data_IF_670703254450
#
_entry.id   IF_670703254450
#
_cell.length_a   1.000
_cell.length_b   1.000
_cell.length_c   1.000
_cell.angle_alpha   90.00
_cell.angle_beta   90.00
_cell.angle_gamma   90.00
#
_symmetry.space_group_name_H-M   'P 1'
#
loop_
_entity.id
_entity.type
_entity.pdbx_description
1 polymer ?
#
# COMPACT_ATOMS: atom_id res chain seq x y z
N UNK A 1 11.48 5.43 -1.14
CA UNK A 1 10.36 6.61 0.22
C UNK A 1 11.11 5.94 1.63
N UNK A 2 11.12 6.91 2.06
CA UNK A 2 11.42 6.89 3.65
C UNK A 2 10.38 7.20 4.30
N UNK A 3 9.60 6.03 5.02
CA UNK A 3 8.50 5.75 6.01
C UNK A 3 8.94 4.52 7.20
N UNK A 4 8.67 5.29 8.58
CA UNK A 4 9.12 4.80 9.91
C UNK A 4 10.17 4.09 9.62
N UNK A 5 11.30 4.42 9.34
CA UNK A 5 13.02 3.74 9.60
C UNK A 5 13.30 2.66 8.47
N UNK A 6 12.13 2.57 7.69
CA UNK A 6 11.83 1.55 6.36
C UNK A 6 12.70 2.29 4.93
N UNK A 7 12.86 1.83 4.00
CA UNK A 7 13.69 2.23 2.82
C UNK A 7 13.07 1.08 1.80
N UNK A 8 12.15 1.35 1.45
CA UNK A 8 11.06 0.83 0.06
C UNK A 8 11.44 1.21 -1.44
N UNK A 9 11.58 0.69 -2.47
CA UNK A 9 11.98 0.80 -3.43
C UNK A 9 10.92 -0.16 -4.43
N UNK A 10 10.39 0.34 -5.67
CA UNK A 10 9.38 -1.21 -6.42
C UNK A 10 10.22 -0.79 -7.81
N UNK A 11 9.94 -1.74 -8.81
CA UNK A 11 9.96 -1.81 -10.52
C UNK A 11 8.78 -2.51 -10.73
N UNK A 12 8.20 -2.30 -11.77
CA UNK A 12 6.95 -3.09 -12.67
C UNK A 12 7.27 -3.19 -14.12
N UNK A 13 6.86 -4.62 -14.42
CA UNK A 13 6.54 -4.35 -16.10
C UNK A 13 6.33 -3.22 -16.31
N UNK A 14 6.30 -2.22 -17.83
CA UNK A 14 5.96 -1.40 -18.27
C UNK A 14 4.93 -1.62 -18.98
N UNK A 15 4.12 -3.23 -19.50
CA UNK A 15 3.55 -3.39 -20.14
C UNK A 15 1.79 -3.27 -19.46
N UNK A 16 0.99 -2.89 -20.03
CA UNK A 16 -0.17 -2.65 -19.46
C UNK A 16 -1.28 -3.70 -19.67
N UNK A 17 -1.90 -5.11 -18.98
CA UNK A 17 -1.38 -4.90 -17.36
C UNK A 17 -0.08 -5.44 -16.92
N UNK A 18 1.08 -5.36 -16.12
CA UNK A 18 2.07 -5.54 -15.88
C UNK A 18 2.11 -7.11 -15.46
N UNK A 19 2.88 -7.74 -16.22
CA UNK A 19 3.44 -9.31 -15.84
C UNK A 19 4.36 -9.53 -14.60
N UNK A 20 4.81 -8.64 -14.34
CA UNK A 20 5.71 -8.73 -13.01
C UNK A 20 5.75 -7.43 -12.36
N UNK A 21 5.88 -7.62 -10.88
CA UNK A 21 6.16 -6.91 -9.90
C UNK A 21 7.30 -6.99 -8.94
N UNK A 22 8.46 -6.41 -8.84
CA UNK A 22 10.04 -6.48 -7.77
C UNK A 22 9.32 -5.09 -7.00
N UNK A 23 9.78 -5.52 -5.66
CA UNK A 23 10.01 -4.78 -4.34
C UNK A 23 10.59 -5.67 -3.73
N UNK A 24 11.79 -4.13 -2.89
CA UNK A 24 12.73 -4.06 -2.14
C UNK A 24 12.69 -3.57 -0.91
N UNK A 25 12.48 -3.83 0.26
CA UNK A 25 12.52 -2.83 1.03
C UNK A 25 14.02 -3.29 2.37
N UNK A 26 14.33 -2.08 3.05
CA UNK A 26 15.55 -2.66 3.64
C UNK A 26 14.99 -1.38 5.22
N UNK A 27 15.50 -1.76 6.51
CA UNK A 27 15.46 -1.04 7.23
C UNK A 27 16.65 0.18 7.22
N UNK A 28 16.50 1.46 7.11
CA UNK A 28 17.05 2.76 6.95
C UNK A 28 17.84 3.01 8.61
N UNK A 29 18.96 3.27 9.13
CA UNK A 29 19.67 3.90 10.12
C UNK A 29 21.53 4.19 9.96
N UNK A 30 22.41 4.70 10.28
CA UNK A 30 23.58 5.25 10.07
C UNK A 30 24.60 3.99 10.95
N UNK A 31 24.02 3.49 11.74
CA UNK A 31 24.52 2.54 12.52
C UNK A 31 24.78 1.28 11.15
N UNK A 32 23.76 0.91 10.40
CA UNK A 32 24.03 -0.45 9.83
C UNK A 32 24.82 0.37 8.80
N UNK A 33 24.88 0.96 8.21
CA UNK A 33 25.57 1.40 6.59
C UNK A 33 27.41 1.33 6.86
N UNK A 34 27.67 1.11 7.82
CA UNK A 34 29.22 0.88 8.03
C UNK A 34 29.38 -0.77 8.31
N UNK A 35 28.88 -1.10 8.28
CA UNK A 35 28.89 -3.14 8.82
C UNK A 35 28.63 -3.87 7.58
N UNK A 36 28.29 -3.71 6.39
CA UNK A 36 28.82 -4.65 5.07
C UNK A 36 26.91 -5.07 4.84
N UNK A 37 26.14 -4.79 5.97
CA UNK A 37 24.28 -5.39 5.76
C UNK A 37 23.82 -5.09 4.49
N UNK A 38 24.29 -4.37 3.93
CA UNK A 38 23.23 -4.25 2.43
C UNK A 38 22.04 -4.71 2.02
N UNK A 39 21.55 -5.65 2.95
CA UNK A 39 20.19 -6.93 3.09
C UNK A 39 19.05 -6.29 2.36
N UNK A 40 18.51 -6.39 1.71
CA UNK A 40 16.98 -6.19 1.39
C UNK A 40 16.10 -7.55 1.41
N UNK A 41 14.68 -7.06 1.92
CA UNK A 41 13.91 -7.78 1.77
C UNK A 41 13.18 -7.69 0.13
N UNK A 42 13.66 -8.79 -0.63
CA UNK A 42 12.95 -9.02 -2.26
C UNK A 42 12.08 -9.89 -2.18
N UNK A 43 11.00 -9.06 -2.88
CA UNK A 43 9.22 -9.77 -3.00
C UNK A 43 9.42 -9.38 -4.54
N UNK A 44 8.81 -10.54 -5.55
CA UNK A 44 8.43 -10.74 -7.00
C UNK A 44 7.03 -11.39 -6.75
N UNK A 45 6.63 -10.66 -7.71
CA UNK A 45 5.27 -10.92 -8.21
C UNK A 45 5.02 -10.75 -10.26
N UNK A 46 4.64 -12.40 -10.16
CA UNK A 46 4.52 -12.43 -11.66
C UNK A 46 3.26 -13.69 -11.74
N UNK A 47 3.09 -13.00 -13.20
CA UNK A 47 1.93 -13.85 -13.72
C UNK A 47 0.45 -12.77 -14.09
N UNK A 48 -0.29 -13.48 -14.08
CA UNK A 48 -1.97 -12.91 -14.20
C UNK A 48 -2.64 -12.54 -13.15
N UNK A 49 -3.75 -11.92 -12.81
CA UNK A 49 -4.62 -11.87 -11.73
C UNK A 49 -5.40 -13.12 -11.72
N UNK A 50 -5.07 -13.25 -10.17
CA UNK A 50 -5.60 -15.05 -9.90
C UNK A 50 -4.80 -15.89 -10.44
N UNK A 51 -3.54 -16.12 -11.70
CA UNK A 51 -2.91 -17.02 -11.47
C UNK A 51 -1.39 -16.20 -11.66
N UNK A 52 -0.90 -16.27 -10.09
CA UNK A 52 0.21 -15.98 -9.91
C UNK A 52 1.27 -16.46 -8.76
N UNK A 53 2.20 -15.82 -9.33
CA UNK A 53 3.55 -16.52 -8.28
C UNK A 53 3.92 -14.79 -7.42
N UNK A 54 4.41 -15.64 -6.15
CA UNK A 54 4.92 -14.97 -5.45
C UNK A 54 6.22 -15.59 -5.25
N UNK A 55 7.11 -14.53 -4.79
CA UNK A 55 8.65 -15.11 -4.36
C UNK A 55 9.00 -14.57 -3.30
N UNK A 56 9.77 -14.52 -1.98
CA UNK A 56 9.85 -13.57 -1.13
C UNK A 56 11.88 -14.05 -0.87
N UNK A 57 12.32 -13.10 -0.96
CA UNK A 57 13.99 -13.79 -0.35
C UNK A 57 14.90 -11.98 0.12
N UNK A 58 15.97 -12.53 -0.41
CA UNK A 58 17.27 -11.56 0.43
C UNK A 58 17.92 -11.10 -0.39
N UNK A 59 18.05 -9.67 -0.80
CA UNK A 59 18.60 -9.26 -1.58
C UNK A 59 19.64 -8.44 -1.77
N UNK A 60 20.60 -7.91 -2.50
CA UNK A 60 21.41 -6.60 -2.15
C UNK A 60 20.93 -5.64 -2.71
N UNK A 61 20.03 -4.29 -2.09
CA UNK A 61 19.56 -3.06 -2.09
C UNK A 61 20.23 -2.51 -3.46
N UNK A 62 18.93 -2.18 -4.04
CA UNK A 62 19.35 -1.42 -5.07
C UNK A 62 20.41 -1.92 -6.62
N UNK A 63 20.84 -3.39 -6.67
CA UNK A 63 21.52 -3.81 -7.28
C UNK A 63 20.39 -4.39 -7.90
N UNK A 64 19.16 -4.56 -8.14
CA UNK A 64 18.61 -5.21 -8.93
C UNK A 64 17.39 -4.30 -9.32
N UNK A 65 16.88 -3.22 -9.25
CA UNK A 65 16.19 -2.27 -10.43
C UNK A 65 16.18 -1.77 -11.24
N UNK A 66 18.02 -2.00 -11.54
CA UNK A 66 18.31 -1.28 -13.11
C UNK A 66 18.17 -1.92 -14.38
N UNK A 67 17.87 -3.77 -13.85
CA UNK A 67 17.95 -4.73 -15.21
C UNK A 67 16.41 -4.93 -15.93
N UNK A 68 16.64 -4.54 -16.97
CA UNK A 68 15.47 -4.17 -17.86
C UNK A 68 15.13 -5.95 -18.12
N UNK A 69 15.26 -7.20 -17.51
CA UNK A 69 15.33 -7.85 -17.95
C UNK A 69 14.72 -9.54 -16.57
N UNK A 70 13.85 -9.93 -16.60
CA UNK A 70 13.41 -10.86 -15.27
C UNK A 70 14.33 -12.18 -15.00
N UNK A 71 15.68 -11.72 -15.07
CA UNK A 71 16.62 -12.38 -14.11
C UNK A 71 16.90 -11.94 -12.15
N UNK A 72 15.34 -11.68 -11.99
CA UNK A 72 15.67 -11.90 -10.33
C UNK A 72 15.78 -13.11 -10.08
N UNK A 73 17.16 -13.57 -9.68
CA UNK A 73 17.49 -14.37 -9.18
C UNK A 73 17.73 -14.07 -7.84
N UNK A 74 16.51 -14.40 -7.46
CA UNK A 74 16.44 -14.71 -5.49
C UNK A 74 16.57 -15.68 -4.82
N UNK A 75 18.14 -15.51 -4.72
CA UNK A 75 18.17 -16.67 -4.12
C UNK A 75 17.62 -17.27 -2.83
N UNK A 76 16.74 -18.39 -2.77
CA UNK A 76 16.14 -19.06 -1.82
C UNK A 76 16.92 -19.21 -1.04
N UNK A 77 17.41 -18.43 0.07
CA UNK A 77 18.13 -18.38 0.97
C UNK A 77 17.32 -18.88 2.12
N UNK A 78 17.00 -19.41 2.81
CA UNK A 78 16.77 -19.83 3.92
C UNK A 78 17.39 -19.01 4.88
N UNK A 79 17.14 -18.56 5.81
CA UNK A 79 17.98 -17.32 6.38
C UNK A 79 18.81 -17.89 7.33
N UNK A 80 20.07 -18.17 6.91
CA UNK A 80 21.01 -18.63 7.38
C UNK A 80 21.29 -17.41 8.30
N UNK A 81 21.39 -17.32 9.98
CA UNK A 81 22.04 -16.96 10.87
C UNK A 81 21.59 -17.61 12.40
N UNK A 82 23.16 -17.75 13.19
CA UNK A 82 23.16 -18.35 14.11
C UNK A 82 21.39 -18.65 15.25
N UNK A 83 21.18 -19.89 15.71
CA UNK A 83 19.97 -20.26 15.92
C UNK A 83 18.58 -19.29 16.22
N UNK A 84 19.22 -18.54 17.53
CA UNK A 84 18.20 -16.87 18.13
C UNK A 84 17.92 -16.08 16.49
N UNK A 85 18.44 -15.83 15.67
CA UNK A 85 18.02 -15.55 14.34
C UNK A 85 17.17 -15.75 13.72
N UNK A 86 16.87 -17.41 13.59
CA UNK A 86 16.83 -18.49 12.82
C UNK A 86 14.71 -17.83 13.08
N UNK A 87 14.88 -18.14 14.47
CA UNK A 87 13.34 -17.93 15.01
C UNK A 87 12.62 -16.67 14.71
N UNK A 88 14.12 -15.15 14.80
CA UNK A 88 13.37 -14.25 14.90
C UNK A 88 12.78 -13.78 13.10
N UNK A 89 13.66 -14.37 12.52
CA UNK A 89 13.88 -14.58 10.93
C UNK A 89 12.34 -15.29 9.89
N UNK A 90 12.02 -16.38 10.71
CA UNK A 90 10.72 -17.73 10.48
C UNK A 90 9.47 -16.42 11.01
N UNK A 91 9.87 -16.01 12.23
CA UNK A 91 8.33 -15.57 12.85
C UNK A 91 8.05 -14.05 11.87
N UNK A 92 9.00 -13.34 11.42
CA UNK A 92 8.98 -12.05 9.94
C UNK A 92 8.34 -12.91 9.07
N UNK A 93 9.30 -14.32 8.33
CA UNK A 93 8.82 -14.36 7.09
C UNK A 93 6.97 -15.21 6.91
N UNK A 94 6.61 -16.27 8.26
CA UNK A 94 5.56 -16.56 8.50
C UNK A 94 4.14 -15.53 8.37
N UNK A 95 4.93 -14.38 9.22
CA UNK A 95 3.45 -12.82 9.63
C UNK A 95 3.91 -12.61 8.21
N UNK A 96 4.62 -12.17 7.35
CA UNK A 96 5.23 -11.89 5.76
C UNK A 96 3.84 -12.44 5.06
N UNK A 97 4.09 -13.81 5.10
CA UNK A 97 3.27 -14.89 4.41
C UNK A 97 1.77 -14.63 4.44
N UNK A 98 2.14 -15.10 6.12
CA UNK A 98 0.10 -14.42 6.01
C UNK A 98 -0.14 -13.43 5.58
N UNK A 99 -0.03 -12.40 6.09
CA UNK A 99 -0.27 -11.27 5.15
C UNK A 99 -0.60 -10.94 3.87
N UNK A 100 0.48 -11.94 3.05
CA UNK A 100 0.43 -12.04 1.44
C UNK A 100 -1.09 -12.65 1.13
N UNK A 101 -0.75 -13.76 1.53
CA UNK A 101 -2.25 -15.00 1.21
C UNK A 101 -3.51 -14.01 1.73
N UNK A 102 -3.84 -13.28 2.60
CA UNK A 102 -4.91 -12.88 3.26
C UNK A 102 -4.94 -11.35 2.56
N UNK A 103 -3.76 -10.86 1.89
CA UNK A 103 -4.78 -9.86 0.91
C UNK A 103 -4.55 -10.96 -0.83
N UNK A 104 -4.00 -11.78 -1.05
CA UNK A 104 -4.44 -12.55 -2.25
C UNK A 104 -5.60 -13.26 -2.17
N UNK A 105 -6.31 -13.56 -1.02
CA UNK A 105 -7.21 -14.25 -1.01
C UNK A 105 -8.54 -12.82 -1.13
N UNK A 106 -7.87 -11.86 -0.12
CA UNK A 106 -8.82 -10.55 -0.12
C UNK A 106 -9.61 -10.05 -1.15
N UNK A 107 -8.37 -10.32 -2.42
CA UNK A 107 -8.40 -8.99 -4.02
C UNK A 107 -8.81 -10.44 -4.99
N UNK A 108 -9.12 -11.75 -4.57
CA UNK A 108 -9.49 -13.05 -5.61
C UNK A 108 -10.79 -12.26 -5.89
N UNK A 109 -10.60 -12.32 -7.20
CA UNK A 109 -11.98 -12.05 -8.59
C UNK A 109 -11.80 -10.54 -8.04
N UNK A 110 -11.27 -9.38 -7.74
CA UNK A 110 -11.36 -7.83 -8.29
C UNK A 110 -11.20 -7.58 -9.56
N UNK A 111 -10.54 -8.25 -10.05
CA UNK A 111 -10.12 -8.32 -11.58
C UNK A 111 -11.38 -8.46 -12.52
N UNK A 112 -11.91 -9.49 -11.97
CA UNK A 112 -13.10 -10.05 -13.19
C UNK A 112 -14.11 -9.13 -12.90
N UNK A 113 -14.73 -8.38 -11.86
CA UNK A 113 -15.55 -7.79 -11.79
C UNK A 113 -15.12 -6.26 -12.14
N UNK A 114 -13.62 -5.80 -12.33
CA UNK A 114 -13.52 -4.82 -12.95
C UNK A 114 -13.60 -4.68 -14.56
N UNK A 115 -13.19 -6.05 -15.50
CA UNK A 115 -13.80 -6.63 -16.40
C UNK A 115 -14.91 -6.59 -17.04
N UNK A 116 -15.97 -7.11 -15.95
CA UNK A 116 -17.81 -7.25 -16.26
C UNK A 116 -17.94 -6.02 -16.79
N UNK A 117 -17.30 -4.80 -15.63
CA UNK A 117 -18.00 -3.48 -15.98
C UNK A 117 -17.18 -2.83 -16.92
N UNK A 118 -16.39 -2.68 -17.75
CA UNK A 118 -15.86 -2.24 -19.01
C UNK A 118 -16.72 -2.98 -20.26
N UNK A 119 -17.51 -4.16 -20.23
CA UNK A 119 -18.16 -5.15 -21.86
C UNK A 119 -19.45 -4.03 -21.76
N UNK A 120 -20.22 -3.72 -20.96
CA UNK A 120 -21.36 -3.42 -20.88
C UNK A 120 -21.49 -1.24 -21.33
N UNK A 121 -20.72 -1.04 -21.57
CA UNK A 121 -20.60 0.35 -22.11
C UNK A 121 -20.85 0.71 -23.76
N UNK A 122 -21.84 0.45 -24.24
CA UNK A 122 -22.06 0.96 -25.73
C UNK A 122 -23.11 0.99 -25.67
N UNK A 123 -23.82 2.38 -25.43
CA UNK A 123 -24.49 3.51 -25.78
C UNK A 123 -24.90 4.06 -24.46
N UNK A 124 -24.69 5.62 -24.84
CA UNK A 124 -25.15 6.88 -24.52
C UNK A 124 -24.02 7.09 -22.80
N UNK A 125 -23.55 8.30 -23.51
CA UNK A 125 -22.90 9.34 -22.67
C UNK A 125 -23.00 10.13 -21.36
N UNK A 126 -23.12 9.37 -20.52
CA UNK A 126 -22.35 9.86 -19.08
C UNK A 126 -21.34 9.47 -18.44
N UNK A 127 -20.20 10.05 -18.35
CA UNK A 127 -19.07 9.71 -17.84
C UNK A 127 -19.00 9.25 -16.22
N UNK A 128 -19.69 7.62 -16.16
CA UNK A 128 -19.11 6.90 -14.55
C UNK A 128 -17.85 6.86 -14.41
N UNK A 129 -17.15 7.59 -13.43
CA UNK A 129 -15.82 7.28 -12.90
C UNK A 129 -16.18 6.00 -12.06
N UNK A 130 -15.40 5.36 -12.33
CA UNK A 130 -15.36 3.85 -12.01
C UNK A 130 -14.67 3.74 -10.31
N UNK A 131 -16.01 3.59 -9.56
CA UNK A 131 -15.95 4.04 -7.95
C UNK A 131 -15.81 2.17 -7.99
N UNK A 132 -14.21 2.09 -6.83
CA UNK A 132 -14.08 0.81 -6.34
C UNK A 132 -14.54 1.00 -5.21
N UNK A 133 -15.41 -0.32 -4.76
CA UNK A 133 -15.52 -0.03 -3.03
C UNK A 133 -15.37 -1.49 -2.36
N UNK A 134 -14.74 -1.40 -1.65
CA UNK A 134 -14.70 -2.73 -0.90
C UNK A 134 -15.77 -2.77 0.58
N UNK A 135 -16.63 -3.65 1.03
CA UNK A 135 -17.39 -3.84 1.85
C UNK A 135 -17.30 -4.88 3.48
N UNK A 136 -17.27 -4.52 4.42
CA UNK A 136 -16.95 -5.49 5.82
C UNK A 136 -18.41 -5.53 6.00
N UNK A 137 -18.11 -6.75 7.00
CA UNK A 137 -19.39 -6.90 8.01
C UNK A 137 -18.23 -6.05 9.58
N UNK A 138 -18.89 -4.97 9.76
CA UNK A 138 -18.57 -4.69 11.82
C UNK A 138 -19.72 -4.75 12.26
N UNK A 139 -19.19 -5.28 13.61
CA UNK A 139 -19.43 -6.07 14.66
C UNK A 139 -20.72 -4.71 15.38
N UNK A 140 -19.39 -3.55 15.34
CA UNK A 140 -20.26 -2.24 16.30
C UNK A 140 -18.76 -1.12 15.82
N UNK A 141 -19.51 -0.07 15.94
CA UNK A 141 -18.46 1.36 16.23
C UNK A 141 -18.95 2.14 17.36
N UNK A 142 -18.18 2.82 17.80
CA UNK A 142 -18.32 3.52 18.36
C UNK A 142 -16.93 5.18 18.52
N UNK A 143 -17.72 5.97 19.46
CA UNK A 143 -16.45 7.34 19.61
C UNK A 143 -16.56 8.25 18.53
N UNK A 144 -17.83 8.25 17.50
CA UNK A 144 -17.50 9.20 16.83
C UNK A 144 -18.53 10.23 16.99
N UNK A 145 -18.42 11.89 16.70
CA UNK A 145 -19.38 12.51 17.38
C UNK A 145 -20.91 12.40 17.11
N UNK A 146 -21.77 13.13 17.69
CA UNK A 146 -23.34 12.75 17.30
C UNK A 146 -23.63 11.07 17.06
N UNK A 147 -23.22 10.21 17.68
CA UNK A 147 -23.40 8.82 18.29
C UNK A 147 -22.76 8.67 19.50
N UNK A 148 -24.03 8.56 20.93
CA UNK A 148 -23.62 8.61 21.72
C UNK A 148 -23.85 7.43 22.46
N UNK A 149 -23.86 6.71 21.86
CA UNK A 149 -23.76 5.25 21.81
C UNK A 149 -22.95 3.95 20.89
N UNK A 150 -22.49 2.98 21.03
CA UNK A 150 -21.71 2.04 20.64
C UNK A 150 -23.26 1.30 20.08
N UNK A 151 -22.51 1.70 18.50
CA UNK A 151 -23.07 1.36 17.69
C UNK A 151 -23.91 -0.42 16.86
N UNK A 152 -24.45 -0.66 17.27
CA UNK A 152 -23.66 -2.67 16.83
C UNK A 152 -24.90 -2.92 15.73
N UNK A 153 -23.90 -3.65 15.20
CA UNK A 153 -24.24 -4.14 13.16
C UNK A 153 -23.92 -3.22 12.56
N UNK A 154 -23.03 -3.81 11.07
CA UNK A 154 -23.47 -2.45 10.07
C UNK A 154 -22.35 -2.90 9.20
N UNK A 155 -22.28 -2.30 7.63
CA UNK A 155 -21.25 -2.48 7.00
C UNK A 155 -19.80 -1.10 7.37
N UNK A 156 -18.79 -1.65 7.13
CA UNK A 156 -17.83 -0.85 6.96
C UNK A 156 -17.61 -0.99 5.40
N UNK A 157 -17.38 0.11 4.80
CA UNK A 157 -17.07 0.40 3.36
C UNK A 157 -15.83 1.45 3.16
N UNK A 158 -15.12 0.56 2.42
CA UNK A 158 -13.58 1.73 2.04
C UNK A 158 -14.34 1.84 0.73
N UNK A 159 -14.43 3.65 -0.03
CA UNK A 159 -14.40 3.58 -1.15
C UNK A 159 -12.83 4.28 -1.81
N UNK A 160 -12.96 3.55 -3.24
CA UNK A 160 -11.62 4.75 -3.83
C UNK A 160 -12.28 4.70 -5.20
N UNK A 161 -12.18 6.49 -5.22
CA UNK A 161 -12.81 6.25 -6.52
C UNK A 161 -11.12 7.54 -7.33
N UNK A 162 -11.22 7.41 -8.40
CA UNK A 162 -10.72 7.98 -9.56
C UNK A 162 -10.10 9.47 -9.06
N UNK A 163 -9.05 10.13 -9.10
CA UNK A 163 -9.13 11.80 -8.24
C UNK A 163 -8.75 12.06 -7.07
N UNK A 164 -9.02 10.63 -5.99
CA UNK A 164 -8.05 10.71 -4.61
C UNK A 164 -9.39 11.38 -4.16
N UNK A 165 -10.82 11.02 -3.59
CA UNK A 165 -11.56 11.15 -3.17
C UNK A 165 -11.79 10.14 -2.51
N UNK A 166 -10.97 9.54 -1.98
CA UNK A 166 -11.05 8.24 -1.13
C UNK A 166 -12.26 8.49 0.23
N UNK A 167 -12.51 7.62 0.94
CA UNK A 167 -13.13 7.80 1.76
C UNK A 167 -14.01 6.80 2.58
N UNK A 168 -14.00 6.32 3.79
CA UNK A 168 -14.36 5.64 4.68
C UNK A 168 -15.45 5.92 5.32
N UNK A 169 -16.96 5.14 4.79
CA UNK A 169 -18.37 4.89 5.37
C UNK A 169 -18.62 3.71 6.31
N UNK A 170 -18.84 3.96 7.40
CA UNK A 170 -20.07 2.97 7.83
C UNK A 170 -21.28 3.47 7.60
N UNK A 171 -22.03 2.22 7.20
CA UNK A 171 -23.10 1.70 7.34
C UNK A 171 -24.03 1.17 8.24
N UNK A 172 -25.02 1.91 9.34
CA UNK A 172 -25.50 1.47 10.08
C UNK A 172 -26.47 0.53 9.65
N UNK A 173 -27.42 -0.34 10.58
CA UNK A 173 -28.72 -1.34 10.38
C UNK A 173 -29.83 -0.10 10.21
N UNK A 174 -29.54 1.19 11.26
CA UNK A 174 -30.78 1.93 11.04
C UNK A 174 -30.70 2.68 9.97
N UNK A 175 -29.78 2.55 8.83
CA UNK A 175 -29.84 3.76 7.94
C UNK A 175 -29.15 4.90 7.96
N UNK A 176 -28.88 5.17 9.31
CA UNK A 176 -27.79 6.23 9.80
C UNK A 176 -25.99 5.76 9.42
N UNK A 177 -25.72 7.00 8.66
CA UNK A 177 -24.57 7.03 8.04
C UNK A 177 -23.48 7.32 8.45
N UNK A 178 -22.15 7.38 8.49
CA UNK A 178 -20.67 7.64 8.78
C UNK A 178 -19.52 8.01 7.99
N UNK A 179 -18.96 9.26 7.40
CA UNK A 179 -18.38 9.09 6.47
C UNK A 179 -17.00 10.30 6.54
N UNK A 180 -15.87 9.37 6.50
CA UNK A 180 -14.64 9.98 7.23
C UNK A 180 -13.96 9.73 5.83
N UNK A 181 -13.88 10.85 5.40
CA UNK A 181 -12.96 11.51 4.24
C UNK A 181 -11.45 10.61 4.45
N UNK A 182 -10.63 9.97 3.47
CA UNK A 182 -9.58 8.94 3.90
C UNK A 182 -8.49 10.35 4.34
N UNK A 183 -8.12 11.54 3.38
CA UNK A 183 -7.53 12.66 4.02
C UNK A 183 -7.95 13.46 5.22
N UNK A 184 -8.42 12.94 6.04
CA UNK A 184 -9.09 13.38 7.51
C UNK A 184 -8.36 12.13 8.46
N UNK A 185 -7.94 10.98 7.73
CA UNK A 185 -7.21 9.72 8.30
C UNK A 185 -6.24 10.14 8.68
N UNK A 186 -5.46 10.22 9.91
CA UNK A 186 -4.21 10.18 10.37
C UNK A 186 -3.28 9.03 10.56
N UNK A 187 -4.15 8.19 11.24
CA UNK A 187 -3.37 6.74 11.56
C UNK A 187 -4.40 5.71 11.53
N UNK A 188 -4.46 4.62 11.76
CA UNK A 188 -5.39 3.47 11.85
C UNK A 188 -4.13 2.45 12.53
N UNK A 189 -5.08 1.83 13.97
CA UNK A 189 -4.01 0.71 14.55
C UNK A 189 -5.03 -0.06 14.92
N UNK A 190 -4.43 -1.66 14.98
CA UNK A 190 -5.19 -2.34 15.82
C UNK A 190 -5.00 -2.46 17.36
N UNK A 191 -5.96 -2.33 18.39
CA UNK A 191 -5.83 -2.39 19.72
C UNK A 191 -6.77 -3.63 20.11
N UNK A 192 -6.37 -3.99 21.45
CA UNK A 192 -7.05 -4.69 22.15
C UNK A 192 -7.79 -3.73 23.60
N UNK A 193 -8.82 -4.18 23.46
CA UNK A 193 -9.91 -3.65 25.25
C UNK A 193 -10.39 -4.96 25.93
N UNK A 194 -10.50 -4.62 26.99
CA UNK A 194 -11.51 -5.43 27.53
C UNK A 194 -12.99 -5.00 27.80
N UNK A 195 -13.42 -4.30 27.19
CA UNK A 195 -14.65 -3.37 26.75
C UNK A 195 -15.25 -4.11 25.29
N UNK A 196 -14.74 -5.09 25.27
CA UNK A 196 -15.21 -5.24 23.50
C UNK A 196 -16.62 -5.97 23.44
N UNK A 197 -17.33 -6.89 22.76
CA UNK A 197 -18.41 -7.83 22.45
C UNK A 197 -17.81 -8.83 23.46
N UNK A 198 -16.44 -9.30 23.43
CA UNK A 198 -16.03 -10.51 24.07
C UNK A 198 -14.76 -10.04 24.34
N UNK A 199 -14.30 -10.51 25.72
CA UNK A 199 -13.10 -10.76 25.87
C UNK A 199 -11.61 -10.67 25.03
N UNK A 200 -10.84 -9.77 24.97
CA UNK A 200 -9.97 -10.05 23.86
C UNK A 200 -10.11 -9.72 22.47
N UNK A 201 -11.25 -8.79 22.17
CA UNK A 201 -11.43 -8.87 20.37
C UNK A 201 -10.27 -7.96 20.15
N UNK A 202 -9.93 -7.86 19.16
CA UNK A 202 -8.95 -6.93 18.42
C UNK A 202 -10.14 -5.84 17.69
N UNK A 203 -9.75 -4.48 17.71
CA UNK A 203 -10.65 -3.54 17.29
C UNK A 203 -9.52 -2.67 16.59
N UNK A 204 -9.84 -1.68 15.37
CA UNK A 204 -9.55 -0.69 14.69
C UNK A 204 -9.36 0.62 15.47
N UNK A 205 -8.52 1.03 15.91
CA UNK A 205 -8.65 2.63 16.42
C UNK A 205 -8.31 3.77 15.04
N UNK A 206 -9.25 4.29 14.78
CA UNK A 206 -8.69 5.84 13.86
C UNK A 206 -8.07 6.80 14.71
N UNK A 207 -7.18 7.06 14.58
CA UNK A 207 -6.90 8.58 14.65
C UNK A 207 -7.57 9.38 13.63
N UNK A 208 -8.12 10.62 13.34
CA UNK A 208 -8.99 11.41 12.29
C UNK A 208 -9.25 12.11 12.99
N UNK A 209 -9.77 13.65 11.44
CA UNK A 209 -10.35 14.71 12.09
C UNK A 209 -11.85 14.71 11.93
N UNK A 210 -12.99 15.69 12.28
CA UNK A 210 -13.93 15.81 12.02
C UNK A 210 -15.02 16.73 11.13
N UNK A 211 -15.28 16.87 10.55
CA UNK A 211 -15.80 17.60 9.88
C UNK A 211 -15.60 18.91 10.47
N UNK A 212 -15.88 19.59 11.85
CA UNK A 212 -15.36 20.74 11.99
C UNK A 212 -13.93 20.49 12.19
N UNK A 213 -12.85 19.59 11.62
CA UNK A 213 -11.32 19.59 11.86
C UNK A 213 -10.91 19.07 13.18
N UNK A 214 -11.87 18.84 14.42
CA UNK A 214 -11.45 18.40 15.80
C UNK A 214 -10.98 16.74 15.40
N UNK A 215 -9.78 16.55 16.57
CA UNK A 215 -9.49 14.70 16.48
C UNK A 215 -10.26 14.40 17.26
N UNK A 216 -10.57 13.31 16.36
CA UNK A 216 -11.71 12.34 17.07
C UNK A 216 -10.80 10.40 16.70
N UNK A 217 -11.06 10.12 17.91
CA UNK A 217 -10.61 8.11 18.09
C UNK A 217 -11.63 7.57 18.22
N UNK A 218 -12.38 7.27 16.19
CA UNK A 218 -13.30 6.10 16.63
C UNK A 218 -12.64 4.64 16.63
N UNK A 219 -13.56 3.81 16.79
CA UNK A 219 -13.21 2.47 17.22
C UNK A 219 -13.98 1.43 16.72
N UNK A 220 -13.53 0.81 15.65
CA UNK A 220 -14.48 -0.37 14.67
C UNK A 220 -13.95 -1.46 16.04
N UNK A 221 -14.99 -2.22 15.79
CA UNK A 221 -15.04 -3.99 16.08
C UNK A 221 -15.24 -4.72 14.91
N UNK A 222 -14.69 -5.42 14.52
CA UNK A 222 -14.42 -6.78 12.88
C UNK A 222 -13.79 -7.95 13.60
N UNK A 223 -14.23 -8.81 13.02
CA UNK A 223 -13.83 -10.24 13.00
C UNK A 223 -12.28 -10.21 12.86
N UNK A 224 -11.61 -10.97 13.71
CA UNK A 224 -10.49 -11.33 13.87
C UNK A 224 -9.59 -11.94 12.54
N UNK A 225 -10.22 -12.79 11.86
CA UNK A 225 -10.05 -12.96 10.70
C UNK A 225 -9.73 -12.15 9.18
N UNK A 226 -10.71 -10.44 9.51
CA UNK A 226 -10.40 -10.00 8.38
C UNK A 226 -10.17 -8.47 8.88
N UNK A 227 -9.53 -8.12 10.34
CA UNK A 227 -9.08 -7.13 10.96
C UNK A 227 -8.04 -6.54 10.35
N UNK A 228 -7.00 -7.41 9.72
CA UNK A 228 -5.43 -6.96 9.35
C UNK A 228 -6.06 -6.54 8.04
N UNK A 229 -6.67 -7.25 7.42
CA UNK A 229 -7.36 -7.15 5.57
C UNK A 229 -7.83 -5.53 5.86
N UNK A 230 -8.32 -5.59 6.70
CA UNK A 230 -9.50 -4.23 6.62
C UNK A 230 -8.42 -2.88 7.02
N UNK A 231 -7.66 -3.32 7.97
CA UNK A 231 -6.48 -2.29 8.42
C UNK A 231 -5.16 -2.11 7.11
N UNK A 232 -5.07 -2.94 6.49
CA UNK A 232 -4.56 -2.83 5.17
C UNK A 232 -5.39 -1.75 4.28
N UNK A 233 -6.36 -2.00 4.42
CA UNK A 233 -7.11 -1.54 3.30
C UNK A 233 -7.46 0.10 3.53
N UNK A 234 -7.72 0.21 4.81
CA UNK A 234 -7.45 1.53 5.18
C UNK A 234 -6.13 2.59 5.22
N UNK A 235 -5.13 1.49 5.35
CA UNK A 235 -3.58 2.44 4.91
C UNK A 235 -3.81 2.80 3.59
N UNK A 236 -4.31 1.51 3.14
CA UNK A 236 -4.35 2.24 1.34
C UNK A 236 -4.71 3.34 0.93
N UNK A 237 -6.02 3.79 1.28
CA UNK A 237 -6.66 4.63 0.99
C UNK A 237 -6.09 5.83 1.76
N UNK A 238 -5.73 5.75 3.01
CA UNK A 238 -5.28 6.97 3.51
C UNK A 238 -3.92 7.23 2.82
N UNK A 239 -3.13 5.96 2.89
CA UNK A 239 -1.49 6.39 2.22
C UNK A 239 -1.79 6.99 0.59
N UNK A 240 -2.35 6.55 -0.06
CA UNK A 240 -2.70 6.72 -1.54
C UNK A 240 -2.67 8.22 -1.55
N UNK A 241 -3.62 9.14 -0.36
CA UNK A 241 -4.36 10.48 -0.50
C UNK A 241 -3.28 11.42 -0.25
N UNK A 242 -2.36 10.94 0.87
CA UNK A 242 -0.94 11.57 1.07
C UNK A 242 0.04 11.73 0.45
N UNK A 243 -0.05 10.45 -0.69
CA UNK A 243 1.08 10.21 -1.51
C UNK A 243 0.92 10.87 -2.92
N UNK A 244 -0.60 10.68 -3.44
CA UNK A 244 -0.91 11.94 -4.29
C UNK A 244 -0.53 13.40 -4.01
N UNK A 245 -0.79 14.01 -2.83
CA UNK A 245 -0.38 15.04 -2.36
C UNK A 245 1.18 15.30 -2.31
N UNK A 246 2.06 14.36 -1.88
CA UNK A 246 3.55 14.60 -2.14
C UNK A 246 3.64 14.80 -3.84
N UNK A 247 3.10 13.80 -4.72
CA UNK A 247 3.20 13.83 -6.17
C UNK A 247 3.17 15.55 -6.65
N UNK A 248 1.59 16.00 -6.38
CA UNK A 248 1.28 17.14 -7.20
C UNK A 248 2.56 18.52 -6.49
N UNK A 249 2.86 18.17 -5.39
CA UNK A 249 4.38 19.16 -4.65
C UNK A 249 5.36 18.27 -5.36
N UNK A 250 5.95 17.75 -5.71
CA UNK A 250 7.16 17.34 -6.45
C UNK A 250 6.92 18.04 -8.23
N UNK A 251 7.35 19.12 -8.32
CA UNK A 251 7.58 19.63 -9.80
C UNK A 251 8.79 18.97 -9.75
N UNK A 252 8.83 18.16 -10.86
CA UNK A 252 10.18 17.55 -10.87
C UNK A 252 11.35 18.81 -12.00
N UNK A 253 11.85 19.47 -11.13
CA UNK A 253 12.71 19.89 -12.25
C UNK A 253 13.96 19.35 -12.31
N UNK A 254 13.72 18.63 -13.40
CA UNK A 254 14.19 17.83 -14.15
C UNK A 254 15.99 19.06 -14.65
N UNK A 255 16.74 19.36 -13.32
CA UNK A 255 17.75 20.34 -13.70
C UNK A 255 18.90 19.29 -14.75
N UNK A 256 18.45 17.93 -15.23
CA UNK A 256 19.10 17.50 -15.51
C UNK A 256 18.59 16.67 -17.09
N UNK A 257 19.36 16.22 -18.44
CA UNK A 257 19.30 15.94 -19.32
C UNK A 257 20.58 14.90 -19.62
N UNK A 258 19.83 14.16 -20.44
CA UNK A 258 21.34 13.02 -21.01
C UNK A 258 21.73 13.61 -21.94
N UNK A 259 23.13 13.19 -22.47
CA UNK A 259 23.57 13.33 -23.37
C UNK A 259 23.22 12.40 -24.96
N UNK A 260 22.70 12.82 -25.97
CA UNK A 260 22.38 11.64 -26.95
C UNK A 260 23.14 11.22 -27.87
N UNK A 261 24.28 11.60 -27.63
CA UNK A 261 25.60 10.74 -28.19
C UNK A 261 26.22 9.85 -27.43
N UNK A 262 26.34 10.38 -26.36
CA UNK A 262 27.51 10.05 -25.19
C UNK A 262 26.73 9.55 -23.69
N UNK A 263 25.37 9.55 -23.86
CA UNK A 263 24.89 8.96 -22.37
C UNK A 263 24.82 9.68 -21.19
N UNK A 264 25.82 10.60 -20.94
CA UNK A 264 26.39 11.32 -19.90
C UNK A 264 25.59 11.95 -19.02
N UNK A 265 24.79 11.98 -17.84
CA UNK A 265 24.31 12.73 -17.24
C UNK A 265 24.60 14.63 -17.69
N UNK A 266 23.96 15.67 -18.06
CA UNK A 266 23.72 16.98 -17.95
C UNK A 266 22.90 17.82 -18.05
N UNK A 267 23.61 19.00 -17.28
CA UNK A 267 22.46 20.36 -16.91
C UNK A 267 21.53 20.24 -18.18
N UNK A 268 20.33 20.66 -17.63
CA UNK A 268 18.98 20.67 -18.45
C UNK A 268 19.84 21.80 -19.89
N UNK A 269 20.14 23.21 -19.21
CA UNK A 269 20.39 24.33 -19.57
C UNK A 269 21.92 24.04 -20.88
N UNK A 270 22.64 23.07 -20.73
CA UNK A 270 24.00 22.76 -21.43
C UNK A 270 23.77 22.50 -22.71
N UNK A 271 24.49 23.76 -23.62
CA UNK A 271 24.22 23.48 -24.55
C UNK A 271 25.33 22.58 -25.72
N UNK A 272 26.89 22.08 -24.58
CA UNK A 272 27.45 20.70 -25.18
C UNK A 272 27.93 20.04 -24.01
N UNK A 273 27.40 18.79 -23.94
CA UNK A 273 28.05 17.64 -23.60
C UNK A 273 29.65 17.66 -23.19
N UNK A 274 29.77 17.97 -21.49
CA UNK A 274 31.68 18.18 -20.92
C UNK A 274 32.49 16.72 -21.38
N UNK A 275 31.85 15.43 -21.55
CA UNK A 275 32.13 14.74 -21.79
C UNK A 275 32.28 14.34 -23.16
N UNK A 276 31.67 14.71 -24.33
CA UNK A 276 31.73 13.97 -25.40
C UNK A 276 32.08 15.25 -26.98
N UNK A 277 31.55 16.70 -25.97
CA UNK A 277 31.64 17.99 -26.84
C UNK A 277 30.44 17.94 -27.64
N UNK A 278 29.20 16.86 -27.91
CA UNK A 278 28.53 16.84 -28.92
C UNK A 278 27.78 18.11 -28.45
N UNK A 279 27.03 18.88 -29.12
CA UNK A 279 26.03 19.67 -28.44
C UNK A 279 24.48 19.32 -28.52
N UNK A 280 23.90 19.71 -27.63
CA UNK A 280 22.77 19.28 -26.84
C UNK A 280 21.36 19.94 -26.76
#
# INVERSE_FOLDING_TARGET
MQENKFEVAFSKDSSEPASWFFIQARKAGALRTAAGARRSTDITIRGEPNNFEVSVGTGEWGKNIITSAPLFIVPIVGISATVAKLYVAKKFEDGLWKYIRDQAKFLEASASSASKRATTTTTDATTTVGVDSRSYDCDYIEGYPGWNKQIEGGKLVLFREKGGKNRLVFKSQDGRQIVIPAQNIAEATIISRKKGLHENDLMIQLHCKDENGKNIKPVLNLNDDIIRGVLAGINEIAGEDKGLRNLEQVHVSTDTKYCMNCGNQIQKEAKFCPSCGQKQ
#
